data_IF_457443624815
#
_entry.id   IF_457443624815
#
_cell.length_a   1.000
_cell.length_b   1.000
_cell.length_c   1.000
_cell.angle_alpha   90.00
_cell.angle_beta   90.00
_cell.angle_gamma   90.00
#
_symmetry.space_group_name_H-M   'P 1'
#
loop_
_entity.id
_entity.type
_entity.pdbx_description
1 polymer ?
#
# COMPACT_ATOMS: atom_id res chain seq x y z
N UNK A 1 -1.05 3.96 -9.26
CA UNK A 1 0.18 3.22 -9.93
C UNK A 1 0.00 2.81 -11.09
N UNK A 2 1.17 2.90 -12.32
CA UNK A 2 0.90 2.32 -13.60
C UNK A 2 2.55 1.26 -13.79
N UNK A 3 2.67 0.05 -13.74
CA UNK A 3 3.97 -0.94 -14.09
C UNK A 3 3.71 -1.01 -16.20
N UNK A 4 5.45 -0.60 -16.05
CA UNK A 4 6.08 -0.95 -17.33
C UNK A 4 6.66 -1.73 -17.38
N UNK A 5 6.35 -3.06 -18.41
CA UNK A 5 7.32 -4.07 -18.60
C UNK A 5 8.15 -3.85 -19.08
N UNK A 6 9.58 -4.00 -18.88
CA UNK A 6 10.65 -3.93 -19.54
C UNK A 6 11.07 -5.28 -21.17
N UNK A 7 10.96 -4.23 -21.90
CA UNK A 7 11.50 -5.04 -23.63
C UNK A 7 11.69 -6.54 -23.54
N UNK A 8 12.66 -6.87 -22.51
CA UNK A 8 13.41 -8.35 -22.48
C UNK A 8 12.83 -8.82 -21.77
N UNK A 9 11.29 -9.07 -21.50
CA UNK A 9 10.77 -10.16 -21.04
C UNK A 9 10.40 -10.38 -20.36
N UNK A 10 11.74 -10.67 -19.35
CA UNK A 10 11.99 -11.60 -17.64
C UNK A 10 12.23 -10.77 -16.72
N UNK A 11 12.01 -9.06 -16.44
CA UNK A 11 12.04 -8.64 -15.61
C UNK A 11 11.30 -8.96 -14.15
N UNK A 12 10.26 -9.37 -14.45
CA UNK A 12 9.46 -10.38 -13.36
C UNK A 12 9.11 -11.82 -13.54
N UNK A 13 9.83 -12.29 -12.61
CA UNK A 13 9.27 -14.25 -12.56
C UNK A 13 7.91 -14.11 -12.75
N UNK A 14 6.72 -15.34 -13.22
CA UNK A 14 5.52 -15.23 -12.86
C UNK A 14 5.36 -15.83 -11.58
N UNK A 15 4.37 -15.67 -10.74
CA UNK A 15 3.65 -15.92 -9.86
C UNK A 15 1.98 -16.53 -9.77
N UNK A 16 1.65 -17.15 -8.49
CA UNK A 16 0.42 -18.05 -8.57
C UNK A 16 -0.66 -16.62 -8.60
N UNK A 17 -0.62 -15.33 -7.95
CA UNK A 17 -1.15 -14.21 -7.24
C UNK A 17 -0.72 -12.92 -7.52
N UNK A 18 -1.09 -11.75 -7.92
CA UNK A 18 -0.36 -10.51 -8.27
C UNK A 18 -1.78 -9.73 -7.58
N UNK A 19 -0.98 -8.84 -6.38
CA UNK A 19 -2.11 -7.76 -5.77
C UNK A 19 -1.45 -6.26 -6.27
N UNK A 20 -2.36 -5.50 -6.20
CA UNK A 20 -2.41 -4.24 -6.09
C UNK A 20 -2.94 -3.47 -4.59
N UNK A 21 -1.97 -3.05 -4.24
CA UNK A 21 -1.87 -2.33 -3.06
C UNK A 21 -1.25 -0.92 -3.03
N UNK A 22 -2.36 0.39 -2.70
CA UNK A 22 -1.64 1.61 -2.79
C UNK A 22 -2.34 2.26 -0.90
N UNK A 23 -0.99 2.45 -0.71
CA UNK A 23 -1.24 3.24 1.04
C UNK A 23 -1.33 5.17 0.41
N UNK A 24 -2.84 5.74 1.19
CA UNK A 24 -3.43 7.08 1.56
C UNK A 24 -3.39 7.39 2.72
N UNK A 25 -3.09 9.10 2.86
CA UNK A 25 -3.04 9.57 4.50
C UNK A 25 -4.73 10.35 3.09
N UNK A 26 -5.24 10.59 4.54
CA UNK A 26 -6.86 11.41 4.82
C UNK A 26 -6.84 12.42 5.83
N UNK A 27 -6.76 13.65 5.28
CA UNK A 27 -6.92 15.15 6.20
C UNK A 27 -7.98 15.04 6.52
N UNK A 28 -8.91 15.26 7.22
CA UNK A 28 -10.43 15.97 7.28
C UNK A 28 -10.61 16.38 8.51
N UNK A 29 -11.36 17.25 8.64
CA UNK A 29 -11.92 18.00 10.32
C UNK A 29 -13.23 16.85 11.07
N UNK A 30 -12.76 17.13 12.14
CA UNK A 30 -13.83 16.26 12.93
C UNK A 30 -15.13 16.01 12.26
N UNK A 31 -16.01 14.78 12.41
CA UNK A 31 -17.09 14.88 11.62
C UNK A 31 -18.31 15.89 12.38
N UNK A 32 -18.91 16.41 12.24
CA UNK A 32 -20.26 17.15 12.96
C UNK A 32 -21.16 15.78 13.56
N UNK A 33 -21.88 16.59 14.74
CA UNK A 33 -22.46 16.14 15.30
C UNK A 33 -23.94 16.05 14.16
N UNK A 34 -24.98 15.11 13.94
CA UNK A 34 -26.07 15.24 13.18
C UNK A 34 -27.23 15.61 13.90
N UNK A 35 -28.35 16.12 14.08
CA UNK A 35 -29.54 16.13 14.53
C UNK A 35 -29.62 14.68 15.41
N UNK A 36 -29.77 13.58 14.88
CA UNK A 36 -29.48 12.23 15.07
C UNK A 36 -28.51 12.00 16.17
N UNK A 37 -27.74 12.61 16.19
CA UNK A 37 -26.36 12.65 17.18
C UNK A 37 -25.55 11.64 17.47
N UNK A 38 -25.44 11.58 15.69
CA UNK A 38 -24.08 10.45 15.17
C UNK A 38 -23.59 11.38 14.52
N UNK A 39 -22.44 10.77 14.45
CA UNK A 39 -21.31 11.92 14.02
C UNK A 39 -21.49 11.88 12.17
N UNK A 40 -21.18 12.78 11.61
CA UNK A 40 -21.58 12.80 10.28
C UNK A 40 -20.61 11.76 9.30
N UNK A 41 -21.28 11.69 8.32
CA UNK A 41 -20.38 10.13 7.13
C UNK A 41 -19.86 11.00 6.65
N UNK A 42 -20.06 12.63 5.92
CA UNK A 42 -19.23 13.31 5.28
C UNK A 42 -18.53 14.21 6.42
N UNK A 43 -16.98 14.47 5.30
CA UNK A 43 -16.32 15.16 6.50
C UNK A 43 -15.09 16.36 5.36
N UNK A 44 -14.92 17.58 5.56
CA UNK A 44 -14.57 17.88 4.84
C UNK A 44 -13.36 17.84 5.26
N UNK A 45 -12.24 18.32 3.81
CA UNK A 45 -10.40 18.47 4.04
C UNK A 45 -10.12 19.52 4.83
N UNK A 46 -9.61 19.06 5.14
CA UNK A 46 -8.31 19.62 6.48
C UNK A 46 -7.45 19.98 6.36
N UNK A 47 -7.02 21.64 5.44
CA UNK A 47 -5.48 22.42 5.43
C UNK A 47 -4.91 22.24 5.92
N UNK A 48 -5.08 23.08 7.26
CA UNK A 48 -4.38 23.08 8.34
C UNK A 48 -3.30 21.41 8.71
N UNK A 49 -4.57 20.62 8.46
CA UNK A 49 -3.92 19.33 9.64
C UNK A 49 -3.08 18.55 8.34
N UNK A 50 -3.00 18.45 6.87
CA UNK A 50 -2.46 18.48 5.95
C UNK A 50 -0.92 19.14 5.99
N UNK A 51 -1.16 20.31 6.22
CA UNK A 51 0.22 21.03 6.17
C UNK A 51 1.26 20.79 7.59
N UNK A 52 0.58 20.21 8.01
CA UNK A 52 0.98 19.85 10.19
C UNK A 52 1.67 18.13 9.50
N UNK A 53 1.24 17.60 8.30
CA UNK A 53 1.47 15.85 8.14
C UNK A 53 0.81 15.16 9.75
N UNK A 54 -0.27 15.86 9.95
CA UNK A 54 -1.87 14.58 10.92
C UNK A 54 -2.37 14.62 10.16
N UNK A 55 -2.46 13.21 9.78
CA UNK A 55 -3.48 12.53 8.58
C UNK A 55 -4.49 11.99 9.57
N UNK A 56 -5.59 12.07 9.20
CA UNK A 56 -6.71 11.47 10.50
C UNK A 56 -7.15 9.84 10.07
N UNK A 57 -6.46 9.33 9.11
CA UNK A 57 -6.52 8.39 8.62
C UNK A 57 -5.65 7.85 7.52
N UNK A 58 -4.60 6.79 7.83
CA UNK A 58 -4.14 6.08 6.89
C UNK A 58 -4.86 4.74 6.27
N UNK A 59 -4.96 4.88 5.04
CA UNK A 59 -5.26 3.50 4.93
C UNK A 59 -4.63 2.76 3.80
N UNK A 60 -5.46 1.88 3.38
CA UNK A 60 -4.95 0.98 2.26
C UNK A 60 -6.05 0.75 1.21
N UNK A 61 -5.99 0.90 -0.15
CA UNK A 61 -6.76 1.00 -1.12
C UNK A 61 -8.20 2.01 -1.03
N UNK A 62 -7.71 2.88 -0.51
CA UNK A 62 -9.11 4.06 0.04
C UNK A 62 -9.66 4.08 1.30
N UNK A 63 -10.25 3.37 2.02
CA UNK A 63 -10.99 2.89 3.31
C UNK A 63 -10.16 2.30 4.56
N UNK A 64 -10.55 2.57 5.68
CA UNK A 64 -10.15 1.14 6.72
C UNK A 64 -10.38 0.00 6.61
N UNK A 65 -11.68 -0.36 5.96
CA UNK A 65 -12.17 -1.71 5.59
C UNK A 65 -11.81 -1.98 4.36
N UNK A 66 -10.97 -2.14 3.47
CA UNK A 66 -11.06 -2.22 2.07
C UNK A 66 -9.94 -3.65 2.07
N UNK A 67 -8.95 -3.25 2.82
CA UNK A 67 -8.13 -4.80 3.05
C UNK A 67 -8.63 -5.94 3.60
N UNK A 68 -9.05 -5.57 4.19
CA UNK A 68 -9.59 -6.19 5.95
C UNK A 68 -11.19 -7.14 6.13
N UNK A 69 -12.18 -6.41 5.60
CA UNK A 69 -13.88 -6.49 5.68
C UNK A 69 -14.30 -7.02 4.53
N UNK A 70 -13.56 -5.97 3.64
CA UNK A 70 -14.42 -5.78 2.49
C UNK A 70 -13.90 -6.65 1.01
N UNK A 71 -13.11 -6.43 0.90
CA UNK A 71 -11.55 -7.03 -0.26
C UNK A 71 -10.29 -7.38 0.65
N UNK A 72 -10.29 -8.65 1.69
CA UNK A 72 -8.75 -8.86 2.01
C UNK A 72 -7.96 -9.84 0.93
N UNK A 73 -7.33 -9.87 1.08
CA UNK A 73 -6.09 -10.38 -0.01
C UNK A 73 -6.42 -12.31 0.39
N UNK A 74 -6.19 -13.30 -0.46
CA UNK A 74 -6.17 -14.36 -0.01
C UNK A 74 -5.27 -14.96 -0.97
N UNK A 75 -4.80 -16.27 -0.37
CA UNK A 75 -3.63 -17.14 -1.01
C UNK A 75 -4.05 -18.58 -0.27
N UNK A 76 -3.55 -19.52 -0.77
CA UNK A 76 -2.96 -20.49 -0.75
C UNK A 76 -1.45 -21.17 0.16
N UNK A 77 -1.46 -22.07 1.02
CA UNK A 77 -0.19 -22.86 1.32
C UNK A 77 0.34 -22.86 0.23
N UNK A 78 1.98 -22.74 0.11
CA UNK A 78 2.61 -22.70 -1.18
C UNK A 78 2.55 -22.34 -2.35
N UNK A 79 1.59 -21.00 -2.52
CA UNK A 79 1.63 -19.69 -3.41
C UNK A 79 2.47 -19.04 -3.48
N UNK A 80 2.63 -18.42 -4.51
CA UNK A 80 3.41 -17.26 -4.75
C UNK A 80 3.27 -16.33 -5.13
N UNK A 81 3.42 -14.98 -4.27
CA UNK A 81 2.29 -14.06 -4.15
C UNK A 81 3.31 -12.92 -4.61
N UNK A 82 2.88 -12.13 -5.08
CA UNK A 82 3.13 -10.49 -5.69
C UNK A 82 2.64 -9.50 -5.22
N UNK A 83 2.88 -8.15 -4.73
CA UNK A 83 2.28 -7.62 -4.25
C UNK A 83 3.18 -6.13 -4.92
N UNK A 84 1.74 -5.42 -5.89
CA UNK A 84 2.60 -3.91 -6.49
C UNK A 84 2.02 -3.21 -5.22
N UNK A 85 3.18 -2.88 -4.37
CA UNK A 85 2.61 -1.72 -3.27
C UNK A 85 2.93 -0.29 -3.54
N UNK A 86 1.85 0.63 -3.98
CA UNK A 86 2.46 2.06 -4.10
C UNK A 86 2.16 2.71 -2.31
N UNK A 87 3.13 3.89 -2.26
CA UNK A 87 2.34 5.29 -1.69
C UNK A 87 1.98 6.00 -2.06
N UNK A 88 0.70 6.67 -2.00
CA UNK A 88 0.06 7.45 -2.99
C UNK A 88 0.95 8.93 -1.91
N UNK A 89 1.25 8.63 -0.49
CA UNK A 89 1.09 9.82 0.16
C UNK A 89 -0.46 10.74 0.68
N UNK A 90 -0.29 11.91 0.64
CA UNK A 90 0.98 12.95 0.36
C UNK A 90 1.92 12.79 0.70
N UNK A 91 2.18 12.44 2.41
CA UNK A 91 3.16 13.30 2.76
C UNK A 91 4.19 11.79 3.75
N UNK A 92 3.62 10.66 4.59
CA UNK A 92 3.92 10.50 5.10
C UNK A 92 5.07 8.89 4.12
N UNK A 93 5.94 8.48 5.03
CA UNK A 93 6.74 7.10 4.35
C UNK A 93 6.27 5.70 4.88
N UNK A 94 5.85 5.35 3.98
CA UNK A 94 5.38 4.02 4.51
C UNK A 94 6.33 2.65 4.68
N UNK A 95 6.79 2.18 5.82
CA UNK A 95 7.55 0.67 6.47
C UNK A 95 6.75 -0.12 6.26
N UNK A 96 6.33 -0.83 4.85
CA UNK A 96 5.52 -1.81 4.83
C UNK A 96 6.22 -2.89 4.95
N UNK A 97 5.12 -3.96 5.74
CA UNK A 97 5.65 -5.04 6.00
C UNK A 97 4.23 -5.61 5.80
N UNK A 98 4.65 -7.28 6.35
CA UNK A 98 3.65 -8.53 5.73
C UNK A 98 3.82 -9.12 7.38
N UNK A 99 2.75 -8.96 8.60
CA UNK A 99 3.13 -10.12 9.24
C UNK A 99 3.09 -11.47 9.39
N UNK A 100 4.03 -12.09 9.71
CA UNK A 100 4.63 -13.21 10.18
C UNK A 100 5.23 -14.30 8.40
N UNK A 101 5.89 -13.26 7.67
CA UNK A 101 6.39 -13.66 6.48
C UNK A 101 7.14 -12.91 6.40
N UNK A 102 8.20 -12.85 5.23
CA UNK A 102 9.51 -12.46 4.99
C UNK A 102 9.08 -12.44 3.01
N UNK A 103 9.72 -11.07 2.72
CA UNK A 103 10.13 -10.88 1.38
C UNK A 103 10.99 -11.62 0.76
N UNK A 104 11.08 -12.01 -0.18
CA UNK A 104 11.81 -13.13 -1.28
C UNK A 104 12.07 -12.14 -1.78
N UNK A 105 11.72 -11.23 -2.94
CA UNK A 105 12.32 -10.65 -3.54
C UNK A 105 11.49 -8.93 -3.68
N UNK A 106 12.26 -7.44 -2.88
CA UNK A 106 12.03 -6.90 -3.04
C UNK A 106 12.78 -5.92 -4.43
N UNK A 107 11.67 -5.15 -5.03
CA UNK A 107 12.34 -4.10 -5.87
C UNK A 107 11.64 -3.09 -5.55
N UNK A 108 12.81 -2.63 -5.00
CA UNK A 108 12.91 -1.07 -4.49
C UNK A 108 12.51 0.23 -5.24
N UNK A 109 11.83 1.42 -5.16
CA UNK A 109 11.63 2.46 -5.81
C UNK A 109 10.69 2.12 -7.42
N UNK A 110 10.42 0.46 -7.09
CA UNK A 110 9.48 0.42 -8.41
C UNK A 110 10.46 -0.06 -9.56
N UNK A 111 11.76 -0.46 -9.46
CA UNK A 111 12.59 -0.43 -10.48
C UNK A 111 12.71 -1.42 -10.66
N UNK A 112 12.74 -2.66 -11.96
CA UNK A 112 12.90 -3.86 -12.03
C UNK A 112 13.69 -4.54 -12.96
N UNK A 113 15.21 -3.41 -13.29
CA UNK A 113 16.52 -3.73 -14.52
C UNK A 113 17.37 -4.02 -13.71
N UNK A 114 17.34 -3.78 -12.41
CA UNK A 114 18.08 -4.07 -11.32
C UNK A 114 17.87 -5.12 -10.50
N UNK A 115 19.17 -6.00 -10.19
CA UNK A 115 18.49 -6.85 -9.45
C UNK A 115 17.85 -6.73 -7.70
N UNK A 116 16.51 -7.64 -7.44
CA UNK A 116 16.25 -7.05 -6.38
C UNK A 116 16.70 -7.53 -5.11
N UNK A 117 16.75 -6.60 -3.89
CA UNK A 117 16.68 -7.16 -2.85
C UNK A 117 16.41 -9.03 -2.08
N UNK A 118 17.20 -9.27 -1.51
CA UNK A 118 16.51 -10.98 -1.30
C UNK A 118 16.41 -10.56 0.46
N UNK A 119 15.14 -11.31 1.03
CA UNK A 119 15.31 -11.92 2.73
C UNK A 119 14.94 -10.73 3.08
N UNK A 120 14.17 -10.03 2.79
CA UNK A 120 13.83 -8.57 3.40
C UNK A 120 12.59 -8.74 4.63
N UNK A 121 12.54 -8.18 6.15
CA UNK A 121 11.06 -8.43 6.77
C UNK A 121 10.22 -7.29 6.26
N UNK A 122 11.05 -6.18 5.89
CA UNK A 122 10.66 -4.67 5.46
C UNK A 122 10.82 -3.50 4.71
N UNK A 123 10.17 -3.06 3.93
CA UNK A 123 10.70 -1.70 3.14
C UNK A 123 10.39 -0.73 2.98
N UNK A 124 10.95 0.51 3.55
CA UNK A 124 10.59 2.05 2.85
C UNK A 124 10.17 2.41 1.80
N UNK A 125 8.90 2.96 1.82
CA UNK A 125 8.39 3.35 0.91
C UNK A 125 8.08 4.86 0.17
N UNK A 126 8.98 5.94 -0.08
CA UNK A 126 8.65 7.31 0.06
C UNK A 126 6.90 7.64 -0.34
N UNK A 127 6.23 8.70 -0.39
CA UNK A 127 5.13 9.17 -0.63
C UNK A 127 5.51 9.45 -2.54
N UNK A 128 4.54 9.30 -3.32
CA UNK A 128 5.12 9.25 -4.63
C UNK A 128 5.52 7.54 -5.26
N UNK A 129 6.25 7.29 -4.32
CA UNK A 129 6.81 6.11 -4.35
C UNK A 129 6.25 4.42 -4.52
N UNK A 130 6.89 3.72 -5.02
CA UNK A 130 6.14 2.02 -4.74
C UNK A 130 7.58 1.29 -4.48
N UNK A 131 6.93 -0.09 -4.41
CA UNK A 131 7.94 -1.16 -4.28
C UNK A 131 7.43 -2.50 -4.93
N UNK A 132 7.94 -3.21 -5.61
CA UNK A 132 7.13 -4.73 -6.05
C UNK A 132 8.04 -5.59 -4.63
N UNK A 133 6.99 -6.98 -4.29
CA UNK A 133 7.17 -7.66 -3.36
C UNK A 133 6.64 -8.81 -3.74
N UNK A 134 7.63 -10.17 -3.53
CA UNK A 134 7.40 -10.87 -4.08
C UNK A 134 7.56 -12.10 -2.60
N UNK A 135 6.42 -13.00 -2.12
CA UNK A 135 5.95 -13.66 -0.74
C UNK A 135 6.17 -15.28 -1.08
N UNK A 136 6.50 -15.87 -0.03
CA UNK A 136 5.53 -17.69 -0.61
C UNK A 136 5.35 -17.39 0.88
N UNK A 137 3.68 -18.36 0.17
CA UNK A 137 3.09 -18.71 1.50
C UNK A 137 2.74 -19.88 1.90
#
# INVERSE_FOLDING_TARGET
LIYVQPEDGDALSPVDREYYVMQSEFYHEPPEIEDNGRPSSTVEFSYPAALREEPSAVVFNGSESALTRDRPLKAKTGESVRIFFGNAGPNLTSSFHVIGSHFQHVFRDGGVVDPPARVLSTVGVPPGGAAIVDLKM
#
